data_IF_830344202724
#
_entry.id   IF_830344202724
#
_cell.length_a   1.000
_cell.length_b   1.000
_cell.length_c   1.000
_cell.angle_alpha   90.00
_cell.angle_beta   90.00
_cell.angle_gamma   90.00
#
_symmetry.space_group_name_H-M   'P 1'
#
loop_
_entity.id
_entity.type
_entity.pdbx_description
1 polymer ?
#
# COMPACT_ATOMS: atom_id res chain seq x y z
N UNK A 1 -34.91 -51.50 11.13
CA UNK A 1 -33.94 -51.10 10.09
C UNK A 1 -33.50 -50.10 10.05
N UNK A 2 -32.62 -49.57 10.36
CA UNK A 2 -31.79 -47.80 10.33
C UNK A 2 -31.06 -47.96 8.72
N UNK A 3 -31.38 -47.53 7.90
CA UNK A 3 -30.54 -47.32 6.83
C UNK A 3 -29.13 -46.22 7.06
N UNK A 4 -28.40 -46.65 7.22
CA UNK A 4 -27.13 -46.12 7.22
C UNK A 4 -27.16 -45.49 6.09
N UNK A 5 -26.98 -44.57 5.69
CA UNK A 5 -27.24 -43.44 4.51
C UNK A 5 -25.30 -44.07 3.70
N UNK A 6 -26.01 -44.24 2.58
CA UNK A 6 -24.28 -44.30 1.32
C UNK A 6 -23.23 -43.83 1.59
N UNK A 7 -22.52 -45.05 1.98
CA UNK A 7 -20.97 -44.12 2.75
C UNK A 7 -20.75 -43.37 1.42
N UNK A 8 -20.40 -42.15 1.55
CA UNK A 8 -19.86 -41.01 -0.10
C UNK A 8 -18.42 -41.58 0.83
N UNK A 9 -17.77 -42.34 -0.10
CA UNK A 9 -16.68 -42.25 -0.53
C UNK A 9 -16.26 -40.74 -1.09
N UNK A 10 -15.60 -40.02 0.30
CA UNK A 10 -14.33 -39.03 -0.20
C UNK A 10 -13.81 -39.51 -0.93
N UNK A 11 -13.26 -38.91 -2.04
CA UNK A 11 -11.89 -39.61 -3.29
C UNK A 11 -11.11 -38.44 -3.32
N UNK A 12 -11.55 -37.40 -3.45
CA UNK A 12 -10.85 -36.06 -3.40
C UNK A 12 -11.16 -34.69 -2.94
N UNK A 13 -10.32 -33.77 -2.56
CA UNK A 13 -10.36 -32.86 -1.92
C UNK A 13 -10.12 -31.41 -2.99
N UNK A 14 -10.89 -30.43 -2.88
CA UNK A 14 -10.66 -29.40 -3.74
C UNK A 14 -10.46 -28.10 -2.82
N UNK A 15 -9.48 -26.95 -3.21
CA UNK A 15 -9.68 -25.35 -2.37
C UNK A 15 -9.61 -24.06 -3.85
N UNK A 16 -10.15 -23.82 -3.43
CA UNK A 16 -10.42 -22.27 -4.42
C UNK A 16 -10.80 -20.65 -3.43
N UNK A 17 -9.55 -20.20 -4.13
CA UNK A 17 -9.17 -18.77 -3.91
C UNK A 17 -10.40 -17.98 -4.63
N UNK A 18 -10.64 -17.02 -3.74
CA UNK A 18 -11.42 -15.58 -4.36
C UNK A 18 -11.44 -14.52 -3.63
N UNK A 19 -12.01 -13.64 -4.53
CA UNK A 19 -12.11 -12.15 -3.67
C UNK A 19 -13.47 -12.51 -3.11
N UNK A 20 -13.63 -11.87 -2.19
CA UNK A 20 -15.28 -11.14 -2.06
C UNK A 20 -15.62 -10.04 -2.37
N UNK A 21 -16.89 -10.18 -3.32
CA UNK A 21 -16.98 -9.15 -4.10
C UNK A 21 -17.53 -8.00 -2.71
N UNK A 22 -17.00 -6.65 -2.92
CA UNK A 22 -17.24 -5.75 -2.11
C UNK A 22 -17.02 -4.40 -2.48
N UNK A 23 -18.14 -2.94 -3.59
CA UNK A 23 -17.46 -1.97 -3.70
C UNK A 23 -16.39 -1.69 -3.89
N UNK A 24 -15.41 -1.89 -2.65
CA UNK A 24 -14.40 -1.13 -2.80
C UNK A 24 -13.26 -1.81 -2.94
N UNK A 25 -12.87 -3.13 -3.72
CA UNK A 25 -12.19 -4.16 -4.05
C UNK A 25 -12.07 -4.23 -5.62
N UNK A 26 -10.54 -2.94 -5.71
CA UNK A 26 -10.90 -2.85 -7.49
C UNK A 26 -9.08 -3.48 -7.66
N UNK A 27 -9.10 -3.83 -8.39
CA UNK A 27 -7.72 -4.34 -8.72
C UNK A 27 -7.24 -3.08 -9.67
N UNK A 28 -5.68 -2.56 -9.92
CA UNK A 28 -5.37 -1.78 -10.90
C UNK A 28 -5.49 -2.15 -12.10
N UNK A 29 -5.86 -3.65 -12.36
CA UNK A 29 -6.35 -4.15 -14.02
C UNK A 29 -7.33 -5.47 -13.86
N UNK A 30 -8.74 -5.57 -13.70
CA UNK A 30 -9.33 -6.78 -13.93
C UNK A 30 -9.56 -7.11 -12.73
N UNK A 31 -10.27 -8.51 -12.53
CA UNK A 31 -10.68 -9.16 -11.74
C UNK A 31 -9.34 -10.15 -10.81
N UNK A 32 -9.60 -10.63 -9.70
CA UNK A 32 -8.44 -11.79 -9.18
C UNK A 32 -8.08 -12.96 -10.36
N UNK A 33 -8.96 -13.37 -11.28
CA UNK A 33 -8.47 -14.12 -12.17
C UNK A 33 -7.84 -13.74 -13.12
N UNK A 34 -7.23 -12.18 -13.76
CA UNK A 34 -6.49 -11.49 -13.93
C UNK A 34 -4.98 -11.37 -13.45
N UNK A 35 -5.20 -10.82 -12.37
CA UNK A 35 -4.12 -10.54 -11.32
C UNK A 35 -3.49 -11.50 -10.82
N UNK A 36 -3.98 -13.08 -10.36
CA UNK A 36 -3.22 -13.69 -9.62
C UNK A 36 -2.33 -14.14 -10.54
N UNK A 37 -1.14 -14.59 -9.83
CA UNK A 37 -0.07 -15.46 -10.71
C UNK A 37 -0.01 -16.71 -10.14
N UNK A 38 -0.50 -17.03 -9.09
CA UNK A 38 -0.98 -18.68 -8.67
C UNK A 38 -2.20 -19.22 -9.36
N UNK A 39 -2.40 -20.05 -9.60
CA UNK A 39 -3.86 -20.72 -9.57
C UNK A 39 -4.52 -20.70 -8.19
N UNK A 40 -5.81 -20.38 -8.62
CA UNK A 40 -6.75 -19.77 -7.38
C UNK A 40 -8.06 -21.46 -7.66
N UNK A 41 -7.40 -22.79 -8.48
CA UNK A 41 -7.51 -23.93 -8.13
C UNK A 41 -7.27 -25.13 -7.67
N UNK A 42 -7.06 -25.50 -6.99
CA UNK A 42 -6.29 -26.92 -6.76
C UNK A 42 -7.02 -27.97 -6.24
N UNK A 43 -6.78 -29.11 -6.61
CA UNK A 43 -7.16 -30.41 -6.27
C UNK A 43 -6.25 -31.65 -5.92
N UNK A 44 -6.74 -32.07 -4.77
CA UNK A 44 -5.91 -32.87 -4.21
C UNK A 44 -6.04 -34.35 -3.67
N UNK A 45 -5.28 -35.78 -3.44
CA UNK A 45 -5.97 -36.75 -3.52
C UNK A 45 -6.64 -37.22 -1.76
N UNK A 46 -7.44 -37.80 -1.55
CA UNK A 46 -7.87 -38.03 0.13
C UNK A 46 -6.39 -38.10 0.87
N UNK A 47 -6.53 -37.69 2.07
CA UNK A 47 -5.38 -38.10 2.92
C UNK A 47 -4.27 -37.49 2.54
N UNK A 48 -4.30 -36.63 1.45
CA UNK A 48 -2.87 -36.03 1.53
C UNK A 48 -2.97 -34.38 1.75
N UNK A 49 -2.19 -34.47 2.86
CA UNK A 49 -1.92 -32.72 3.00
C UNK A 49 -1.09 -31.47 2.07
N UNK A 50 -2.16 -30.69 1.71
CA UNK A 50 -1.51 -29.73 0.67
C UNK A 50 -1.51 -28.35 0.89
N UNK A 51 -0.70 -27.70 0.06
CA UNK A 51 -0.45 -26.62 0.86
C UNK A 51 -1.14 -25.43 -0.68
N UNK A 52 -1.98 -24.60 -0.97
CA UNK A 52 -2.21 -24.34 -1.37
C UNK A 52 -2.15 -22.33 -1.50
N UNK A 53 -1.05 -21.75 -2.55
CA UNK A 53 -0.63 -20.32 -2.14
C UNK A 53 -1.25 -19.43 -3.25
N UNK A 54 -2.23 -18.04 -2.54
CA UNK A 54 -2.29 -17.20 -3.48
C UNK A 54 -1.05 -16.31 -3.35
N UNK A 55 -1.19 -16.06 -4.68
CA UNK A 55 0.49 -15.12 -5.16
C UNK A 55 -0.27 -13.69 -5.85
N UNK A 56 -0.41 -12.62 -5.57
CA UNK A 56 -0.40 -11.15 -5.67
C UNK A 56 0.68 -10.86 -6.44
N UNK A 57 0.53 -9.97 -7.58
CA UNK A 57 2.15 -9.52 -7.85
C UNK A 57 2.35 -8.51 -7.58
N UNK A 58 3.32 -7.16 -6.89
CA UNK A 58 3.15 -5.92 -6.16
C UNK A 58 2.71 -4.94 -7.90
N UNK A 59 2.28 -3.74 -7.14
CA UNK A 59 1.45 -3.52 -7.81
C UNK A 59 0.08 -3.38 -8.71
N UNK A 60 -1.06 -4.93 -8.21
CA UNK A 60 -1.99 -5.19 -8.40
C UNK A 60 -2.92 -4.12 -7.57
N UNK A 61 -2.55 -4.12 -6.33
CA UNK A 61 -3.07 -3.86 -5.28
C UNK A 61 -3.19 -1.90 -5.31
N UNK A 62 -4.89 -1.38 -5.08
CA UNK A 62 -4.52 -0.20 -5.30
C UNK A 62 -4.45 0.02 -3.90
N UNK A 63 -3.71 1.77 -4.11
CA UNK A 63 -3.58 2.57 -2.84
C UNK A 63 -4.85 2.74 -1.85
N UNK A 64 -4.87 2.58 -0.75
CA UNK A 64 -6.30 2.61 -0.20
C UNK A 64 -7.34 1.52 -0.17
N UNK A 65 -7.00 1.05 -1.29
CA UNK A 65 -7.65 -0.31 -1.61
C UNK A 65 -7.84 -1.37 -0.17
N UNK A 66 -9.00 -1.87 0.20
CA UNK A 66 -9.42 -3.02 0.71
C UNK A 66 -10.26 -4.41 0.07
N UNK A 67 -9.47 -5.56 0.32
CA UNK A 67 -9.56 -6.84 -0.06
C UNK A 67 -9.50 -7.80 0.70
N UNK A 68 -10.96 -8.26 0.30
CA UNK A 68 -11.00 -9.97 1.52
C UNK A 68 -10.96 -11.32 0.80
N UNK A 69 -9.85 -11.99 0.67
CA UNK A 69 -9.57 -13.02 0.27
C UNK A 69 -10.19 -14.02 0.81
N UNK A 70 -10.91 -14.49 0.23
CA UNK A 70 -11.66 -15.96 0.64
C UNK A 70 -10.98 -17.39 -0.06
N UNK A 71 -10.94 -18.45 0.99
CA UNK A 71 -9.92 -19.67 1.03
C UNK A 71 -11.53 -20.90 1.04
N UNK A 72 -11.82 -21.18 0.00
CA UNK A 72 -12.75 -22.14 0.38
C UNK A 72 -12.21 -23.62 0.11
N UNK A 73 -12.32 -24.93 0.88
CA UNK A 73 -12.01 -26.28 0.73
C UNK A 73 -13.08 -26.68 1.37
N UNK A 74 -12.87 -28.16 0.24
CA UNK A 74 -14.30 -29.31 0.47
C UNK A 74 -13.81 -30.36 -0.52
N UNK A 75 -14.60 -31.24 0.66
CA UNK A 75 -14.17 -32.84 -0.61
C UNK A 75 -15.08 -33.18 -1.62
N UNK A 76 -14.76 -34.08 -2.49
CA UNK A 76 -16.20 -35.01 -3.18
C UNK A 76 -17.39 -34.91 -2.52
N UNK A 77 -18.14 -35.08 -3.02
CA UNK A 77 -18.83 -36.08 -1.58
C UNK A 77 -19.30 -35.43 -0.21
N UNK A 78 -18.93 -34.74 -0.27
CA UNK A 78 -18.94 -33.81 1.34
C UNK A 78 -20.09 -32.61 0.93
N UNK A 79 -21.27 -32.79 1.44
CA UNK A 79 -21.87 -31.60 1.39
C UNK A 79 -21.75 -30.31 2.59
N UNK A 80 -20.02 -29.89 3.52
CA UNK A 80 -19.81 -29.69 4.20
C UNK A 80 -18.50 -28.59 3.11
N UNK A 81 -18.64 -27.82 3.18
CA UNK A 81 -17.29 -26.71 3.07
C UNK A 81 -16.72 -26.00 3.75
N UNK A 82 -15.69 -25.91 4.04
CA UNK A 82 -15.15 -24.85 5.03
C UNK A 82 -14.37 -23.54 4.30
N UNK A 83 -14.87 -22.28 5.07
CA UNK A 83 -14.47 -21.57 4.57
C UNK A 83 -13.73 -20.73 5.53
N UNK A 84 -12.19 -19.79 4.69
CA UNK A 84 -11.29 -18.63 5.79
C UNK A 84 -11.25 -17.52 5.19
N UNK A 85 -11.35 -16.69 5.64
CA UNK A 85 -10.71 -15.05 4.57
C UNK A 85 -9.60 -14.26 5.38
N UNK A 86 -9.23 -14.15 4.86
CA UNK A 86 -8.12 -12.91 5.15
C UNK A 86 -8.20 -11.65 4.23
N UNK A 87 -8.37 -10.42 5.81
CA UNK A 87 -8.30 -9.06 5.15
C UNK A 87 -6.98 -8.72 4.69
N UNK A 88 -6.97 -7.54 3.69
CA UNK A 88 -5.98 -6.92 3.37
C UNK A 88 -6.21 -5.53 2.97
N UNK A 89 -5.41 -4.76 3.70
CA UNK A 89 -5.63 -2.84 3.00
C UNK A 89 -4.36 -2.49 2.84
N UNK A 90 -4.44 -1.66 1.79
CA UNK A 90 -3.52 -1.32 1.31
C UNK A 90 -3.37 0.07 1.77
N UNK A 91 -2.60 0.70 2.14
CA UNK A 91 -2.17 2.63 2.63
C UNK A 91 -2.18 3.17 1.37
N UNK A 92 -2.91 4.20 1.70
CA UNK A 92 -2.49 5.31 0.77
C UNK A 92 -2.07 6.45 1.36
N UNK A 93 -1.20 7.37 0.31
CA UNK A 93 -0.61 8.35 1.05
C UNK A 93 -1.19 9.49 1.22
N UNK A 94 -0.84 10.32 2.24
CA UNK A 94 -1.60 11.58 2.67
C UNK A 94 -1.97 12.41 1.45
N UNK A 95 -3.07 13.10 1.48
CA UNK A 95 -3.20 13.86 -0.12
C UNK A 95 -3.55 15.33 0.78
N UNK A 96 -3.47 15.99 -0.68
CA UNK A 96 -4.55 17.64 -0.56
C UNK A 96 -3.71 18.70 0.21
N UNK A 97 -2.26 18.64 0.72
CA UNK A 97 -1.56 18.86 1.11
C UNK A 97 -0.87 20.13 0.52
N UNK A 98 0.03 21.48 1.01
CA UNK A 98 1.14 21.60 0.14
C UNK A 98 2.47 22.46 1.10
N UNK A 99 3.43 22.18 0.13
CA UNK A 99 4.60 23.13 0.94
C UNK A 99 4.66 24.23 0.49
N UNK A 100 4.81 25.88 1.66
CA UNK A 100 4.67 27.01 1.05
C UNK A 100 6.39 27.33 1.93
N UNK A 101 7.08 28.25 1.09
CA UNK A 101 8.49 28.80 1.97
C UNK A 101 8.19 30.31 2.17
N UNK A 102 8.52 30.88 2.96
CA UNK A 102 8.72 32.23 3.33
C UNK A 102 10.35 32.71 3.95
N UNK A 103 11.11 33.88 3.12
CA UNK A 103 10.45 34.23 1.50
C UNK A 103 10.53 33.34 0.57
N UNK A 104 9.96 33.51 -0.54
CA UNK A 104 9.75 32.59 -1.79
C UNK A 104 11.40 33.13 -2.60
N UNK A 105 11.86 34.71 -2.19
CA UNK A 105 13.63 34.56 -2.85
C UNK A 105 14.41 35.09 -1.52
N UNK A 106 15.41 35.07 -1.66
CA UNK A 106 16.88 35.32 -1.27
C UNK A 106 17.84 35.00 -1.79
N UNK A 107 18.84 35.57 -0.23
CA UNK A 107 20.73 35.10 -0.69
C UNK A 107 20.65 33.68 0.04
N UNK A 108 21.41 32.90 -0.51
CA UNK A 108 21.79 31.57 -0.15
C UNK A 108 23.11 32.02 0.90
N UNK A 109 22.82 30.84 2.37
CA UNK A 109 23.68 30.74 3.55
C UNK A 109 23.26 32.07 4.38
N UNK A 110 22.56 33.44 3.92
CA UNK A 110 22.54 34.43 4.14
C UNK A 110 21.14 34.85 4.71
N UNK A 111 20.53 34.62 3.74
CA UNK A 111 18.65 34.75 4.44
C UNK A 111 18.23 33.42 5.16
N UNK A 112 17.53 33.36 5.97
CA UNK A 112 16.53 32.34 6.32
C UNK A 112 15.09 31.93 5.64
N UNK A 113 14.81 30.97 5.97
CA UNK A 113 13.84 30.21 4.90
C UNK A 113 12.91 29.68 6.26
N UNK A 114 11.76 30.01 6.27
CA UNK A 114 10.50 29.29 6.53
C UNK A 114 9.79 28.44 6.03
N UNK A 115 10.00 26.69 6.02
CA UNK A 115 9.30 26.16 5.25
C UNK A 115 8.18 25.63 6.47
N UNK A 116 6.82 25.37 5.47
CA UNK A 116 5.14 25.14 6.02
C UNK A 116 4.59 24.03 5.18
N UNK A 117 4.51 22.89 5.91
CA UNK A 117 3.56 21.87 5.46
C UNK A 117 2.11 22.19 5.86
N UNK A 118 1.29 21.87 4.77
CA UNK A 118 0.01 22.12 5.53
C UNK A 118 -0.95 21.98 4.86
N UNK A 119 -2.05 21.34 5.08
CA UNK A 119 -3.57 21.01 4.44
C UNK A 119 -3.59 19.30 4.28
N UNK A 120 -2.29 18.56 4.81
CA UNK A 120 -2.49 17.32 4.01
C UNK A 120 -3.27 16.52 5.32
N UNK A 121 -4.22 15.80 4.20
CA UNK A 121 -5.34 14.88 5.16
C UNK A 121 -4.99 13.16 4.75
N UNK A 122 -5.56 12.41 5.72
CA UNK A 122 -4.73 11.21 5.84
C UNK A 122 -5.93 10.09 6.51
N UNK A 123 -5.98 8.68 6.72
CA UNK A 123 -7.10 7.88 7.00
C UNK A 123 -6.77 8.54 8.78
N UNK A 124 -8.20 8.35 9.50
CA UNK A 124 -7.89 8.46 10.80
C UNK A 124 -6.76 7.72 11.77
N UNK A 125 -6.35 6.66 10.93
CA UNK A 125 -5.64 5.91 12.27
C UNK A 125 -4.10 5.79 11.70
N UNK A 126 -3.73 6.94 10.67
CA UNK A 126 -2.68 6.87 10.36
C UNK A 126 -1.76 8.31 10.80
N UNK A 127 -2.98 9.17 11.90
CA UNK A 127 -2.44 9.90 12.43
C UNK A 127 -1.97 9.83 14.04
N UNK A 128 -0.62 10.59 14.48
CA UNK A 128 0.09 11.63 13.51
C UNK A 128 0.86 11.57 12.46
N UNK A 129 0.97 12.35 11.43
CA UNK A 129 1.73 12.24 10.18
C UNK A 129 2.79 12.91 10.33
N UNK A 130 3.94 12.58 9.70
CA UNK A 130 5.78 12.92 10.13
C UNK A 130 5.92 13.38 8.64
N UNK A 131 6.81 14.69 8.79
CA UNK A 131 6.87 15.68 7.79
C UNK A 131 8.94 15.27 7.62
N UNK A 132 9.68 15.43 6.60
CA UNK A 132 10.84 15.27 6.32
C UNK A 132 10.69 16.73 5.38
N UNK A 133 11.84 17.29 5.61
CA UNK A 133 12.24 18.53 5.11
C UNK A 133 13.46 18.42 4.21
N UNK A 134 13.55 18.42 2.81
CA UNK A 134 14.87 18.43 2.11
C UNK A 134 14.77 19.47 0.93
N UNK A 135 15.81 20.04 0.22
CA UNK A 135 16.16 20.47 -0.83
C UNK A 135 16.77 19.90 -1.92
N UNK A 136 16.63 20.39 -3.10
CA UNK A 136 17.82 20.14 -3.85
C UNK A 136 18.58 20.97 -4.35
N UNK A 137 19.56 20.40 -4.95
CA UNK A 137 20.84 20.66 -5.78
C UNK A 137 20.68 20.77 -6.82
N UNK A 138 20.86 21.08 -8.16
CA UNK A 138 20.44 21.03 -9.41
C UNK A 138 21.92 21.05 -10.12
N UNK A 139 23.09 20.87 -9.22
CA UNK A 139 24.23 20.60 -9.73
C UNK A 139 24.28 19.23 -10.55
N UNK A 140 25.43 18.79 -11.17
CA UNK A 140 25.41 18.06 -11.79
C UNK A 140 25.07 15.91 -11.48
N UNK A 141 25.04 16.29 -9.89
CA UNK A 141 24.82 15.30 -9.04
C UNK A 141 23.57 15.18 -8.56
N UNK A 142 22.97 15.93 -8.56
CA UNK A 142 21.04 16.19 -7.89
C UNK A 142 21.34 15.90 -6.48
N UNK A 143 22.00 16.65 -5.64
CA UNK A 143 22.37 16.52 -4.17
C UNK A 143 21.02 16.84 -3.30
N UNK A 144 21.04 16.15 -2.64
CA UNK A 144 19.74 16.35 -1.66
C UNK A 144 20.51 16.72 -0.16
N UNK A 145 20.24 17.73 0.33
CA UNK A 145 20.26 18.26 1.08
C UNK A 145 19.19 18.04 1.98
N UNK A 146 19.67 17.22 3.61
CA UNK A 146 18.44 16.89 4.37
C UNK A 146 18.57 17.82 5.42
N UNK A 147 16.86 18.85 6.13
CA UNK A 147 17.07 19.62 6.69
C UNK A 147 16.75 19.02 8.33
N UNK A 148 15.41 18.57 8.41
CA UNK A 148 14.81 17.74 8.68
C UNK A 148 13.90 16.60 8.69
N UNK A 149 14.18 15.57 9.65
CA UNK A 149 13.86 14.11 9.66
C UNK A 149 12.72 13.84 10.25
N UNK A 150 12.31 13.04 10.21
CA UNK A 150 11.37 12.65 11.11
C UNK A 150 10.20 13.77 12.02
N UNK A 151 9.85 14.53 11.65
CA UNK A 151 9.51 15.70 12.54
C UNK A 151 7.73 15.28 12.54
N UNK A 152 7.60 15.53 13.81
CA UNK A 152 6.07 16.43 13.95
C UNK A 152 5.68 16.87 13.89
N UNK A 153 6.78 18.35 13.74
CA UNK A 153 6.25 19.33 13.46
C UNK A 153 5.86 19.77 11.92
N UNK A 154 4.99 20.45 11.42
CA UNK A 154 4.56 20.32 10.10
C UNK A 154 5.40 21.98 9.43
N UNK A 155 6.30 22.48 10.41
CA UNK A 155 7.23 23.33 9.80
C UNK A 155 8.60 23.08 10.35
N UNK A 156 9.61 23.88 9.71
CA UNK A 156 10.99 23.81 10.03
C UNK A 156 11.26 25.06 9.82
N UNK A 157 11.74 26.37 10.89
CA UNK A 157 11.89 27.94 10.83
C UNK A 157 13.29 27.92 10.60
N UNK A 158 13.93 29.08 10.07
CA UNK A 158 14.80 29.48 10.26
C UNK A 158 16.10 28.70 9.27
N UNK A 159 15.79 27.82 8.01
CA UNK A 159 16.54 27.32 7.16
C UNK A 159 17.43 28.14 6.75
N UNK A 160 18.55 27.46 6.61
CA UNK A 160 19.78 28.07 5.85
C UNK A 160 20.00 27.23 4.51
N UNK A 161 19.85 27.66 3.83
CA UNK A 161 19.76 27.00 1.71
C UNK A 161 21.13 27.52 1.44
N UNK A 162 21.92 26.30 0.94
CA UNK A 162 23.06 26.61 0.45
C UNK A 162 22.69 26.95 -0.73
N UNK A 163 23.91 27.26 -1.49
CA UNK A 163 23.92 27.84 -3.02
C UNK A 163 23.17 27.18 -4.16
N UNK A 164 22.16 27.38 -4.53
CA UNK A 164 21.55 26.97 -5.99
C UNK A 164 22.21 27.82 -7.28
N UNK A 165 21.43 27.23 -8.35
CA UNK A 165 22.31 27.77 -9.95
C UNK A 165 21.35 29.15 -9.71
N UNK A 166 22.41 30.29 -9.56
CA UNK A 166 21.59 31.55 -10.00
C UNK A 166 22.97 32.18 -9.53
N UNK A 167 23.16 33.28 -10.87
CA UNK A 167 24.32 34.56 -10.70
C UNK A 167 23.93 35.32 -9.64
N UNK A 168 25.12 35.08 -8.94
CA UNK A 168 24.62 36.34 -7.34
C UNK A 168 24.21 35.21 -6.46
N UNK A 169 23.74 34.23 -6.34
CA UNK A 169 23.65 33.16 -5.06
C UNK A 169 22.24 33.44 -4.48
N UNK A 170 21.64 33.85 -5.98
CA UNK A 170 19.66 34.03 -5.52
C UNK A 170 19.25 33.04 -5.34
N UNK A 171 18.32 32.76 -4.72
CA UNK A 171 17.67 31.33 -4.50
C UNK A 171 15.66 31.81 -4.59
N UNK A 172 15.18 30.97 -5.44
CA UNK A 172 13.94 30.95 -5.62
C UNK A 172 13.56 30.19 -5.55
N UNK A 173 12.31 29.71 -4.69
CA UNK A 173 11.70 28.69 -4.39
C UNK A 173 10.64 28.61 -4.89
#
# INVERSE_FOLDING_TARGET
YVEFGENVAYTQGSTEWSLVEDDSSTFSSGTIEDVASSGLSLSFSKGVATTHYLVIPADEMVAGGTYVFQFDGSYTGSASTSTSQVTVTCNEPPSSGSLTVSPESGQSITDTFDLTSSGWSDDADDFPLRYNFFYYDEDEDNRITVLKLFSYSNKFEDAYLMEGYGSNATLTL
#
